data_IF_290402209363
#
_entry.id   IF_290402209363
#
_cell.length_a   1.000
_cell.length_b   1.000
_cell.length_c   1.000
_cell.angle_alpha   90.00
_cell.angle_beta   90.00
_cell.angle_gamma   90.00
#
_symmetry.space_group_name_H-M   'P 1'
#
loop_
_entity.id
_entity.type
_entity.pdbx_description
1 polymer ?
#
# COMPACT_ATOMS: atom_id res chain seq x y z
N UNK A 1 14.95 1.64 -8.74
CA UNK A 1 13.73 0.87 -8.72
C UNK A 1 12.27 1.64 -9.25
N UNK A 2 11.75 2.59 -8.31
CA UNK A 2 10.36 3.50 -8.82
C UNK A 2 10.75 4.66 -9.92
N UNK A 3 10.50 4.12 -10.87
CA UNK A 3 10.36 5.24 -11.96
C UNK A 3 9.07 5.48 -12.84
N UNK A 4 8.65 6.61 -13.23
CA UNK A 4 7.75 6.65 -13.77
C UNK A 4 5.94 7.24 -13.34
N UNK A 5 5.24 6.62 -13.87
CA UNK A 5 3.74 6.70 -13.33
C UNK A 5 3.80 5.68 -12.70
N UNK A 6 2.79 5.88 -11.35
CA UNK A 6 2.91 4.80 -10.15
C UNK A 6 1.13 4.86 -10.10
N UNK A 7 0.48 3.58 -10.12
CA UNK A 7 -1.01 4.85 -10.37
C UNK A 7 -1.42 4.09 -8.89
N UNK A 8 -2.29 5.44 -7.63
CA UNK A 8 -3.47 4.44 -7.11
C UNK A 8 -4.12 4.28 -7.83
N UNK A 9 -5.10 2.60 -7.34
CA UNK A 9 -5.95 1.99 -7.65
C UNK A 9 -7.30 2.55 -6.85
N UNK A 10 -7.94 2.69 -7.53
CA UNK A 10 -9.23 2.66 -6.90
C UNK A 10 -10.13 0.78 -6.61
N UNK A 11 -10.86 0.69 -5.64
CA UNK A 11 -11.46 -0.41 -5.34
C UNK A 11 -12.70 -0.13 -5.61
N UNK A 12 -13.19 -1.33 -6.57
CA UNK A 12 -14.38 -1.21 -7.43
C UNK A 12 -15.82 -2.23 -6.34
N UNK A 13 -16.81 -1.63 -6.10
CA UNK A 13 -17.95 -2.48 -5.39
C UNK A 13 -18.80 -2.94 -6.11
N UNK A 14 -19.50 -4.24 -6.01
CA UNK A 14 -20.75 -4.55 -6.93
C UNK A 14 -21.56 -5.19 -5.77
N UNK A 15 -22.96 -4.55 -5.53
CA UNK A 15 -23.16 -5.30 -4.24
C UNK A 15 -22.68 -5.37 -2.80
N UNK A 16 -22.06 -4.37 -2.25
CA UNK A 16 -21.56 -4.38 -1.17
C UNK A 16 -20.41 -5.12 -1.26
N UNK A 17 -19.90 -5.73 -2.22
CA UNK A 17 -18.83 -6.40 -2.36
C UNK A 17 -17.95 -6.35 -3.13
N UNK A 18 -16.77 -6.99 -3.35
CA UNK A 18 -15.58 -6.33 -3.94
C UNK A 18 -15.58 -6.79 -5.50
N UNK A 19 -15.48 -6.18 -6.42
CA UNK A 19 -16.11 -6.56 -8.07
C UNK A 19 -14.59 -6.63 -8.53
N UNK A 20 -14.69 -8.24 -8.12
CA UNK A 20 -12.97 -8.74 -8.93
C UNK A 20 -12.93 -8.78 -10.05
N UNK A 21 -13.62 -8.68 -11.16
CA UNK A 21 -14.35 -8.58 -12.20
C UNK A 21 -13.72 -6.95 -13.09
N UNK A 22 -14.12 -6.78 -12.16
CA UNK A 22 -13.77 -5.08 -12.69
C UNK A 22 -12.72 -4.30 -12.29
N UNK A 23 -12.12 -5.48 -10.93
CA UNK A 23 -10.81 -4.67 -11.09
C UNK A 23 -9.64 -5.16 -11.27
N UNK A 24 -9.79 -6.39 -11.79
CA UNK A 24 -9.19 -7.39 -12.61
C UNK A 24 -8.68 -6.29 -14.12
N UNK A 25 -10.12 -6.21 -14.90
CA UNK A 25 -10.27 -4.88 -15.88
C UNK A 25 -9.19 -3.73 -15.93
N UNK A 26 -9.34 -3.03 -14.54
CA UNK A 26 -8.53 -1.64 -14.34
C UNK A 26 -7.04 -2.53 -14.40
N UNK A 27 -6.80 -3.21 -13.72
CA UNK A 27 -5.13 -3.77 -13.77
C UNK A 27 -4.91 -3.93 -15.30
N UNK A 28 -5.66 -4.11 -16.16
CA UNK A 28 -5.20 -4.97 -17.43
C UNK A 28 -5.22 -3.62 -18.83
N UNK A 29 -6.27 -2.57 -17.61
CA UNK A 29 -6.12 -0.96 -18.48
C UNK A 29 -5.03 -0.60 -18.17
N UNK A 30 -4.27 -0.38 -17.07
CA UNK A 30 -2.97 0.08 -16.46
C UNK A 30 -2.06 -0.51 -17.11
N UNK A 31 -2.03 -1.86 -17.20
CA UNK A 31 -0.55 -2.25 -18.10
C UNK A 31 -0.68 -2.02 -19.50
N UNK A 32 -1.67 -1.67 -20.37
CA UNK A 32 -1.99 -1.62 -21.84
C UNK A 32 -1.48 0.07 -21.87
N UNK A 33 -1.82 0.47 -21.30
CA UNK A 33 -1.86 2.46 -21.28
C UNK A 33 -0.49 3.12 -20.82
N UNK A 34 0.56 2.23 -20.74
CA UNK A 34 1.92 2.53 -20.22
C UNK A 34 2.52 2.78 -19.02
N UNK A 35 1.19 2.61 -17.84
CA UNK A 35 1.65 2.98 -16.37
C UNK A 35 3.03 1.90 -16.10
N UNK A 36 3.82 2.41 -15.41
CA UNK A 36 5.17 1.39 -14.60
C UNK A 36 4.67 1.20 -13.34
N UNK A 37 3.71 1.41 -13.16
CA UNK A 37 3.56 0.32 -11.34
C UNK A 37 2.29 0.66 -10.84
N UNK A 38 1.78 -0.32 -10.02
CA UNK A 38 0.46 -0.26 -9.43
C UNK A 38 0.51 -0.02 -7.88
N UNK A 39 -0.16 0.94 -7.37
CA UNK A 39 -0.81 0.91 -5.81
C UNK A 39 -1.72 0.51 -5.35
N UNK A 40 -1.99 -0.55 -5.22
CA UNK A 40 -3.07 -1.24 -4.44
C UNK A 40 -3.59 -1.13 -2.88
N UNK A 41 -4.73 -0.81 -2.58
CA UNK A 41 -5.14 -0.93 -0.95
C UNK A 41 -4.46 0.33 -0.10
N UNK A 42 -3.96 1.13 -1.63
CA UNK A 42 -4.35 3.01 -0.47
C UNK A 42 -5.04 3.74 -0.53
N UNK A 43 -4.29 4.60 -0.19
CA UNK A 43 -6.16 6.11 0.16
C UNK A 43 -7.17 6.17 -1.22
N UNK A 44 -6.33 5.98 -2.16
CA UNK A 44 -7.66 5.81 -3.47
C UNK A 44 -7.88 4.86 -3.54
N UNK A 45 -7.90 3.71 -3.03
CA UNK A 45 -8.09 2.13 -3.23
C UNK A 45 -9.31 1.99 -1.79
N UNK A 46 -9.46 3.12 -1.00
CA UNK A 46 -10.02 3.36 0.35
C UNK A 46 -10.02 2.21 1.30
N UNK A 47 -8.60 1.68 1.43
CA UNK A 47 -7.53 0.84 2.64
C UNK A 47 -8.41 0.90 3.55
N UNK A 48 -8.67 2.27 4.80
CA UNK A 48 -9.50 2.27 5.80
C UNK A 48 -10.95 1.73 5.87
N UNK A 49 -11.49 0.98 4.83
CA UNK A 49 -12.47 0.28 5.42
C UNK A 49 -12.85 -0.50 4.34
N UNK A 50 -11.88 -0.86 4.22
CA UNK A 50 -11.64 -2.75 3.35
C UNK A 50 -11.60 -3.30 4.60
N UNK A 51 -12.22 -4.30 5.04
CA UNK A 51 -12.29 -5.49 5.65
C UNK A 51 -10.65 -6.54 5.49
N UNK A 52 -10.00 -7.02 6.88
CA UNK A 52 -8.69 -7.39 6.02
C UNK A 52 -8.60 -8.42 5.33
N UNK A 53 -9.58 -9.13 4.66
CA UNK A 53 -9.75 -10.12 3.74
C UNK A 53 -9.82 -9.72 2.60
N UNK A 54 -10.84 -8.38 2.17
CA UNK A 54 -11.13 -7.56 1.36
C UNK A 54 -9.90 -7.05 0.59
N UNK A 55 -8.51 -6.66 1.75
CA UNK A 55 -7.65 -5.86 1.31
C UNK A 55 -6.24 -6.50 1.16
N UNK A 56 -6.18 -7.92 1.81
CA UNK A 56 -5.88 -9.00 1.04
C UNK A 56 -5.87 -9.52 0.00
N UNK A 57 -7.28 -9.95 -0.13
CA UNK A 57 -7.79 -9.94 -1.69
C UNK A 57 -7.29 -9.30 -2.98
N UNK A 58 -7.39 -7.76 -2.43
CA UNK A 58 -7.00 -6.89 -3.15
C UNK A 58 -5.52 -6.79 -3.99
N UNK A 59 -4.92 -6.79 -2.79
CA UNK A 59 -3.51 -6.82 -3.04
C UNK A 59 -2.89 -8.62 -4.21
N UNK A 60 -3.48 -9.20 -3.63
CA UNK A 60 -3.25 -10.64 -3.98
C UNK A 60 -3.42 -10.64 -5.70
N UNK A 61 -5.21 -9.91 -6.11
CA UNK A 61 -5.25 -9.81 -7.32
C UNK A 61 -4.66 -8.77 -8.37
N UNK A 62 -4.33 -7.94 -7.51
CA UNK A 62 -3.21 -6.85 -8.17
C UNK A 62 -1.82 -8.05 -8.38
N UNK A 63 -1.13 -8.32 -7.90
CA UNK A 63 -0.06 -9.01 -7.52
C UNK A 63 0.00 -10.14 -8.82
N UNK A 64 -1.18 -10.53 -8.76
CA UNK A 64 -1.52 -12.03 -9.72
C UNK A 64 -1.70 -11.52 -11.67
N UNK A 65 -2.58 -10.65 -11.19
CA UNK A 65 -2.91 -9.86 -12.90
C UNK A 65 -1.71 -9.12 -13.55
N UNK A 66 -1.27 -8.73 -12.40
CA UNK A 66 0.31 -7.99 -12.88
C UNK A 66 1.45 -8.42 -13.54
N UNK A 67 1.16 -9.78 -13.29
CA UNK A 67 1.90 -11.25 -13.92
C UNK A 67 3.48 -11.04 -14.02
N UNK A 68 4.11 -9.69 -13.26
CA UNK A 68 5.75 -9.13 -13.40
C UNK A 68 5.78 -8.05 -14.48
N UNK A 69 4.63 -8.08 -15.14
CA UNK A 69 4.69 -6.56 -16.32
C UNK A 69 4.39 -5.30 -15.40
N UNK A 70 4.13 -5.02 -14.30
CA UNK A 70 4.86 -4.25 -13.81
C UNK A 70 4.85 -4.25 -12.07
N UNK A 71 5.57 -3.50 -11.40
CA UNK A 71 5.82 -3.68 -9.91
C UNK A 71 4.30 -3.37 -9.53
N UNK A 72 4.47 -3.86 -8.48
CA UNK A 72 3.19 -3.57 -7.45
C UNK A 72 3.55 -2.97 -5.97
N UNK A 73 3.25 -2.44 -5.56
CA UNK A 73 3.40 -1.45 -4.51
C UNK A 73 2.43 -1.13 -3.39
N UNK A 74 1.95 -2.41 -2.64
CA UNK A 74 1.25 -2.54 -1.70
C UNK A 74 0.93 -1.61 -1.03
N UNK A 75 -0.34 -0.89 -0.43
CA UNK A 75 -0.91 -0.22 0.44
C UNK A 75 -0.94 -0.83 2.07
N UNK A 76 0.03 -0.73 2.51
CA UNK A 76 0.09 -1.75 4.09
C UNK A 76 -0.01 -0.94 5.39
N UNK A 77 0.07 -0.02 5.38
CA UNK A 77 -0.12 1.33 6.20
C UNK A 77 -0.93 1.13 7.54
N UNK A 78 -0.57 1.13 8.28
CA UNK A 78 -1.78 1.48 9.44
C UNK A 78 -1.67 2.52 10.55
N UNK A 79 -2.16 2.98 11.60
CA UNK A 79 -1.78 3.54 12.95
C UNK A 79 -1.34 2.11 14.15
N UNK A 80 -1.67 1.22 13.73
CA UNK A 80 -0.98 0.34 14.37
C UNK A 80 0.33 -0.31 14.11
N UNK A 81 1.26 -0.54 14.36
CA UNK A 81 2.62 -0.88 14.44
C UNK A 81 2.60 -2.42 13.72
N UNK A 82 1.80 -3.12 14.85
CA UNK A 82 1.65 -5.11 14.41
C UNK A 82 0.57 -4.74 13.52
N UNK A 83 -0.42 -4.14 13.15
CA UNK A 83 -1.39 -4.56 11.92
C UNK A 83 -0.42 -3.88 10.42
N UNK A 84 0.38 -2.82 10.80
CA UNK A 84 1.52 -2.76 9.29
C UNK A 84 2.24 -3.91 9.42
N UNK A 85 2.63 -4.34 10.29
CA UNK A 85 3.66 -5.36 10.02
C UNK A 85 3.20 -6.76 9.55
N UNK A 86 1.30 -7.00 10.02
CA UNK A 86 1.02 -8.07 9.66
C UNK A 86 0.53 -8.16 7.96
N UNK A 87 0.32 -6.73 7.69
CA UNK A 87 -0.41 -6.52 5.81
C UNK A 87 0.88 -6.15 4.99
N UNK A 88 2.44 -6.06 5.52
CA UNK A 88 3.21 -5.79 4.99
C UNK A 88 3.81 -7.57 4.63
N UNK A 89 3.81 -8.13 5.50
CA UNK A 89 3.79 -9.74 5.69
C UNK A 89 3.29 -10.27 4.57
N UNK A 90 2.18 -10.37 4.57
CA UNK A 90 0.93 -10.71 3.70
C UNK A 90 1.79 -10.40 2.66
N UNK A 91 2.00 -8.69 1.75
CA UNK A 91 2.55 -8.61 0.65
C UNK A 91 3.48 -8.62 0.44
N UNK A 92 4.72 -8.97 1.26
CA UNK A 92 6.23 -9.72 0.75
C UNK A 92 6.03 -11.40 0.42
N UNK A 93 5.04 -12.05 1.27
CA UNK A 93 4.90 -13.42 0.67
C UNK A 93 4.17 -13.61 -0.43
N UNK A 94 3.18 -12.68 -0.95
CA UNK A 94 2.20 -12.95 -2.22
C UNK A 94 3.58 -12.37 -3.24
N UNK A 95 4.67 -11.91 -3.17
CA UNK A 95 5.15 -11.43 -4.27
C UNK A 95 4.76 -10.19 -4.19
N UNK A 96 4.50 -9.06 -3.78
CA UNK A 96 4.64 -7.49 -4.27
C UNK A 96 5.96 -6.74 -4.16
N UNK A 97 6.47 -6.16 -4.65
CA UNK A 97 7.76 -5.45 -4.84
C UNK A 97 8.11 -4.14 -4.43
N UNK A 98 6.68 -3.91 -3.52
CA UNK A 98 7.49 -2.72 -1.91
C UNK A 98 6.14 -2.62 -1.51
N UNK A 99 6.15 -2.05 -0.12
CA UNK A 99 5.05 -1.44 0.47
C UNK A 99 4.85 0.08 0.46
N UNK A 100 3.74 0.66 0.16
CA UNK A 100 3.58 2.13 0.20
C UNK A 100 3.16 2.03 1.70
N UNK A 101 3.84 2.82 3.11
CA UNK A 101 3.18 3.15 3.86
C UNK A 101 3.00 3.86 4.60
N UNK A 102 1.94 4.93 4.61
CA UNK A 102 1.36 5.77 5.44
C UNK A 102 1.53 5.87 6.35
N UNK A 103 2.07 7.18 7.22
CA UNK A 103 2.57 8.08 8.61
C UNK A 103 0.89 7.03 9.73
N UNK A 104 1.41 6.80 10.82
CA UNK A 104 0.36 6.70 11.60
C UNK A 104 -0.31 7.67 11.78
N UNK A 105 -1.49 7.57 11.14
CA UNK A 105 -3.28 8.78 11.61
C UNK A 105 -3.92 8.52 12.95
N UNK A 106 -4.24 9.74 13.35
CA UNK A 106 -5.58 9.96 14.15
C UNK A 106 -4.44 9.77 15.73
N UNK A 107 -3.51 8.89 16.16
CA UNK A 107 -2.46 8.84 17.36
C UNK A 107 -1.39 9.65 17.60
N UNK A 108 -1.67 10.04 16.61
CA UNK A 108 -0.95 11.59 16.22
C UNK A 108 0.91 11.15 17.05
N UNK A 109 1.29 10.04 16.76
CA UNK A 109 2.95 9.23 17.60
C UNK A 109 3.55 10.60 17.48
N UNK A 110 5.33 10.81 18.37
CA UNK A 110 6.34 11.77 18.22
C UNK A 110 7.29 11.10 17.34
N UNK A 111 8.07 11.64 17.10
CA UNK A 111 9.23 11.16 15.79
C UNK A 111 9.86 10.19 15.92
N UNK A 112 10.08 10.08 17.50
CA UNK A 112 10.79 9.15 18.11
C UNK A 112 9.61 7.73 17.54
N UNK A 113 8.72 7.96 17.76
CA UNK A 113 7.55 6.84 17.54
C UNK A 113 7.05 6.90 16.39
N UNK A 114 7.25 7.46 15.61
CA UNK A 114 7.25 7.28 14.19
C UNK A 114 8.71 6.19 13.41
N UNK A 115 9.54 7.05 13.82
CA UNK A 115 11.06 6.01 13.78
C UNK A 115 10.74 4.71 14.28
N UNK A 116 10.65 4.65 15.44
CA UNK A 116 10.35 2.83 15.93
C UNK A 116 8.84 2.57 15.12
N UNK A 117 7.91 2.64 14.53
CA UNK A 117 7.13 2.50 13.50
C UNK A 117 7.94 1.69 12.77
N UNK A 118 8.27 2.37 11.92
CA UNK A 118 9.09 2.13 9.99
C UNK A 118 9.61 1.21 10.70
N UNK A 119 10.77 0.99 11.76
CA UNK A 119 11.98 0.24 12.30
C UNK A 119 11.40 -0.91 12.66
N UNK A 120 10.41 -1.22 13.25
CA UNK A 120 9.81 -1.98 13.82
C UNK A 120 9.22 -2.87 12.36
N UNK A 121 9.07 -2.21 11.06
CA UNK A 121 8.02 -2.71 9.79
C UNK A 121 9.15 -3.18 9.24
N UNK A 122 10.69 -2.72 9.34
CA UNK A 122 11.83 -3.08 8.11
C UNK A 122 12.36 -3.98 8.61
N UNK A 123 12.52 -4.28 10.11
CA UNK A 123 13.34 -5.01 10.85
C UNK A 123 12.54 -6.75 10.99
N UNK A 124 11.12 -6.78 10.38
CA UNK A 124 10.20 -7.99 10.51
C UNK A 124 10.14 -8.02 9.12
N UNK A 125 9.91 -7.67 8.19
CA UNK A 125 9.67 -7.36 6.69
C UNK A 125 11.06 -7.14 5.52
N UNK A 126 10.87 -8.34 4.95
CA UNK A 126 12.38 -7.78 4.24
C UNK A 126 12.28 -7.40 2.55
N UNK A 127 10.56 -6.86 2.03
CA UNK A 127 10.33 -6.08 1.31
C UNK A 127 10.65 -4.44 1.90
N UNK A 128 10.82 -3.74 0.68
CA UNK A 128 11.24 -1.82 0.31
C UNK A 128 10.19 -1.84 0.75
N UNK A 129 10.14 0.19 1.74
CA UNK A 129 9.27 0.51 2.11
C UNK A 129 9.32 2.02 1.65
N UNK A 130 8.12 2.51 1.48
CA UNK A 130 7.65 3.36 0.58
C UNK A 130 7.18 4.26 1.94
N UNK A 131 8.09 5.44 2.29
CA UNK A 131 7.29 6.08 3.36
C UNK A 131 5.90 7.27 2.34
N UNK A 132 5.00 7.03 2.99
CA UNK A 132 3.42 7.90 2.34
C UNK A 132 3.09 9.12 3.55
N UNK A 133 3.98 10.27 3.57
CA UNK A 133 3.45 11.32 4.16
C UNK A 133 3.03 12.34 4.14
N UNK A 134 1.81 12.35 4.31
CA UNK A 134 0.76 13.62 4.48
C UNK A 134 0.83 14.91 5.21
N UNK A 135 1.43 16.00 5.29
CA UNK A 135 1.27 16.68 6.50
C UNK A 135 0.08 17.08 7.07
N UNK A 136 -0.63 17.10 6.07
CA UNK A 136 -2.03 18.01 6.54
C UNK A 136 -3.42 17.57 7.25
N UNK A 137 -2.39 15.67 7.16
CA UNK A 137 -3.79 14.70 7.51
C UNK A 137 -3.18 13.76 8.86
N UNK A 138 -2.11 13.91 8.50
CA UNK A 138 -1.03 13.04 9.43
C UNK A 138 -0.02 13.57 10.57
N UNK A 139 0.38 12.49 11.63
CA UNK A 139 1.79 13.10 12.01
C UNK A 139 2.92 13.41 11.18
N UNK A 140 3.41 14.03 9.96
CA UNK A 140 4.45 14.15 9.49
C UNK A 140 5.52 14.04 10.23
N UNK A 141 7.05 14.27 9.19
CA UNK A 141 8.00 13.50 9.51
C UNK A 141 8.68 14.84 9.41
N UNK A 142 9.73 15.27 10.50
CA UNK A 142 10.35 16.50 10.24
C UNK A 142 11.81 15.47 9.59
N UNK A 143 12.36 16.21 8.36
CA UNK A 143 13.37 15.42 8.06
C UNK A 143 14.60 17.08 8.51
N UNK A 144 15.50 16.03 8.44
CA UNK A 144 16.49 17.07 8.87
C UNK A 144 17.00 17.95 7.98
N UNK A 145 17.06 19.50 8.15
CA UNK A 145 17.04 20.09 6.74
C UNK A 145 18.59 20.60 7.12
N UNK A 146 19.34 20.17 5.98
CA UNK A 146 20.87 20.19 5.66
C UNK A 146 21.04 21.51 5.33
#
# INVERSE_FOLDING_TARGET
MFKGSNVALVTPFKNDKLDDETYIKLIHFHIKNGTNGLVPAGTTGESPTLSHDEHERVIELCVKESAGKLPVFAGTGSNSTEEAISLTSHAEKIGANGALIVTPYYNKPTQEGLYQHYKSINDKCGIPIIIYNIPVSYTHLTLPTN
#
